data_IF_807121862562
#
_entry.id   IF_807121862562
#
_cell.length_a   1.000
_cell.length_b   1.000
_cell.length_c   1.000
_cell.angle_alpha   90.00
_cell.angle_beta   90.00
_cell.angle_gamma   90.00
#
_symmetry.space_group_name_H-M   'P 1'
#
loop_
_entity.id
_entity.type
_entity.pdbx_description
1 polymer ?
#
# COMPACT_ATOMS: atom_id res chain seq x y z
N UNK A 1 -8.72 15.72 5.75
CA UNK A 1 -6.98 16.60 5.90
C UNK A 1 -6.11 15.29 5.64
N UNK A 2 -5.48 16.05 4.39
CA UNK A 2 -4.38 15.37 3.45
C UNK A 2 -3.14 14.61 4.76
N UNK A 3 -2.75 15.25 5.61
CA UNK A 3 -1.55 14.83 6.65
C UNK A 3 -1.48 13.71 7.10
N UNK A 4 -3.23 13.89 7.77
CA UNK A 4 -3.50 12.67 8.64
C UNK A 4 -4.16 11.33 7.55
N UNK A 5 -4.52 11.59 6.45
CA UNK A 5 -4.62 10.41 5.65
C UNK A 5 -3.39 9.90 4.57
N UNK A 6 -2.57 10.99 5.01
CA UNK A 6 -0.82 10.45 4.07
C UNK A 6 -0.39 9.43 5.29
N UNK A 7 -0.53 10.03 6.61
CA UNK A 7 -0.03 9.13 7.90
C UNK A 7 -0.55 7.63 8.15
N UNK A 8 -2.13 7.49 8.00
CA UNK A 8 -2.74 6.41 7.72
C UNK A 8 -2.07 5.57 6.89
N UNK A 9 -2.25 6.11 5.43
CA UNK A 9 -1.74 5.30 4.12
C UNK A 9 -0.33 4.20 4.77
N UNK A 10 0.69 5.61 5.34
CA UNK A 10 2.36 4.80 5.43
C UNK A 10 1.82 3.93 6.42
N UNK A 11 1.28 4.27 7.79
CA UNK A 11 1.03 2.77 8.95
C UNK A 11 0.28 1.48 8.37
N UNK A 12 -0.75 1.70 7.18
CA UNK A 12 -0.88 0.21 6.71
C UNK A 12 0.01 -0.28 5.25
N UNK A 13 0.92 1.01 4.74
CA UNK A 13 1.63 0.03 4.05
C UNK A 13 2.99 -0.93 4.89
N UNK A 14 3.36 -0.45 6.24
CA UNK A 14 4.36 -0.89 7.06
C UNK A 14 3.30 -1.96 7.57
N UNK A 15 2.29 -2.20 7.68
CA UNK A 15 1.22 -3.05 8.77
C UNK A 15 1.55 -4.47 7.48
N UNK A 16 1.13 -4.24 6.36
CA UNK A 16 1.49 -5.18 5.39
C UNK A 16 2.53 -5.77 5.37
N UNK A 17 3.70 -5.12 5.25
CA UNK A 17 4.85 -5.62 5.11
C UNK A 17 5.60 -6.57 6.65
N UNK A 18 5.01 -6.08 7.95
CA UNK A 18 4.63 -6.67 8.99
C UNK A 18 4.12 -8.18 8.88
N UNK A 19 2.95 -8.00 8.55
CA UNK A 19 2.12 -9.17 8.19
C UNK A 19 2.76 -10.21 7.22
N UNK A 20 3.28 -9.51 6.27
CA UNK A 20 3.90 -10.45 5.08
C UNK A 20 4.85 -10.92 5.82
N UNK A 21 5.67 -10.75 6.82
CA UNK A 21 6.48 -11.40 7.44
C UNK A 21 6.07 -12.09 8.68
N UNK A 22 5.03 -11.88 9.22
CA UNK A 22 4.59 -12.97 10.16
C UNK A 22 4.16 -14.21 9.29
N UNK A 23 3.25 -13.92 8.41
CA UNK A 23 3.32 -15.10 7.39
C UNK A 23 4.06 -15.63 7.34
N UNK A 24 4.86 -15.04 6.64
CA UNK A 24 6.13 -15.87 6.35
C UNK A 24 6.73 -17.12 7.15
N UNK A 25 6.43 -16.91 8.50
CA UNK A 25 6.83 -17.76 9.96
C UNK A 25 6.04 -18.26 10.07
N UNK A 26 4.79 -18.48 9.46
CA UNK A 26 3.37 -19.36 9.73
C UNK A 26 2.75 -18.53 10.97
N UNK A 27 2.99 -17.49 11.48
CA UNK A 27 2.41 -16.48 12.52
C UNK A 27 1.43 -15.75 12.17
N UNK A 28 1.21 -15.60 11.39
CA UNK A 28 -0.26 -15.03 10.35
C UNK A 28 -0.90 -15.92 9.20
N UNK A 29 -1.96 -15.59 9.44
CA UNK A 29 -2.88 -16.28 8.43
C UNK A 29 -2.84 -15.54 6.64
N UNK A 30 -3.01 -16.11 5.65
CA UNK A 30 -3.57 -15.41 4.79
C UNK A 30 -4.93 -14.20 4.88
N UNK A 31 -5.39 -14.66 5.58
CA UNK A 31 -6.81 -13.86 5.92
C UNK A 31 -6.53 -12.66 6.30
N UNK A 32 -5.61 -12.48 7.69
CA UNK A 32 -4.80 -11.64 8.08
C UNK A 32 -4.06 -10.64 7.48
N UNK A 33 -3.27 -11.18 6.02
CA UNK A 33 -2.48 -10.33 5.21
C UNK A 33 -4.01 -9.33 4.37
N UNK A 34 -4.86 -10.09 3.75
CA UNK A 34 -6.20 -9.85 2.80
C UNK A 34 -6.86 -8.60 3.92
N UNK A 35 -6.80 -8.87 4.80
CA UNK A 35 -7.69 -7.63 5.95
C UNK A 35 -6.45 -6.26 6.19
N UNK A 36 -5.17 -6.83 6.29
CA UNK A 36 -4.06 -5.37 5.96
C UNK A 36 -4.14 -4.52 4.69
N UNK A 37 -4.70 -5.40 3.83
CA UNK A 37 -4.63 -5.09 2.37
C UNK A 37 -5.83 -4.34 2.26
N UNK A 38 -7.04 -4.61 2.62
CA UNK A 38 -8.41 -3.99 2.71
C UNK A 38 -8.24 -2.43 3.55
N UNK A 39 -7.66 -2.78 4.43
CA UNK A 39 -7.59 -1.26 5.20
C UNK A 39 -6.22 -0.10 4.25
N UNK A 40 -5.54 -1.13 3.76
CA UNK A 40 -4.79 -0.20 3.17
C UNK A 40 -5.68 0.36 1.43
N UNK A 41 -6.66 -0.27 1.40
CA UNK A 41 -7.37 0.33 0.42
C UNK A 41 -8.33 1.02 0.85
N UNK A 42 -8.88 1.39 1.80
CA UNK A 42 -9.49 2.13 2.33
C UNK A 42 -8.63 3.82 2.93
N UNK A 43 -7.66 3.18 3.21
CA UNK A 43 -6.94 4.46 3.55
C UNK A 43 -6.16 5.32 2.19
N UNK A 44 -6.08 4.84 1.07
CA UNK A 44 -6.49 4.60 -0.28
C UNK A 44 -6.85 5.71 -0.85
N UNK A 45 -8.08 5.08 -0.49
CA UNK A 45 -9.76 6.03 -1.27
C UNK A 45 -9.18 7.16 -0.36
N UNK A 46 -9.31 7.58 0.98
CA UNK A 46 -9.46 8.80 1.68
C UNK A 46 -8.49 9.45 1.00
N UNK A 47 -7.03 9.14 0.68
CA UNK A 47 -6.00 10.00 0.41
C UNK A 47 -6.36 10.48 -0.97
N UNK A 48 -6.76 9.46 -2.16
CA UNK A 48 -6.96 9.90 -3.31
C UNK A 48 -8.14 11.06 -3.66
N UNK A 49 -9.18 10.69 -2.80
CA UNK A 49 -10.47 11.82 -2.36
C UNK A 49 -9.75 13.06 -1.88
N UNK A 50 -8.88 12.89 -0.73
CA UNK A 50 -8.82 14.36 0.11
C UNK A 50 -7.44 15.27 -1.23
N UNK A 51 -7.06 14.61 -2.19
CA UNK A 51 -6.03 15.12 -3.34
C UNK A 51 -7.35 15.98 -4.19
N UNK A 52 -8.31 15.37 -4.64
CA UNK A 52 -9.11 15.43 -5.77
C UNK A 52 -10.06 16.93 -5.42
N UNK A 53 -9.99 17.17 -3.78
CA UNK A 53 -10.84 18.07 -3.39
C UNK A 53 -9.69 19.14 -3.25
N UNK A 54 -8.47 18.93 -3.77
CA UNK A 54 -7.84 20.16 -3.77
C UNK A 54 -7.63 20.43 -5.70
N UNK A 55 -8.32 19.74 -6.24
CA UNK A 55 -8.05 19.56 -7.73
C UNK A 55 -6.79 19.16 -8.58
N UNK A 56 -6.02 18.54 -7.63
CA UNK A 56 -4.76 17.16 -7.57
C UNK A 56 -4.71 16.11 -8.28
N UNK A 57 -4.65 16.00 -9.55
CA UNK A 57 -4.67 14.34 -10.34
C UNK A 57 -4.02 13.40 -9.45
N UNK A 58 -4.92 12.39 -9.68
CA UNK A 58 -3.98 11.33 -8.72
C UNK A 58 -3.95 9.62 -9.89
N UNK A 59 -4.86 10.00 -11.04
CA UNK A 59 -4.34 8.64 -11.76
C UNK A 59 -3.27 8.21 -11.97
N UNK A 60 -2.08 8.63 -11.83
CA UNK A 60 -0.92 7.76 -11.96
C UNK A 60 -0.93 7.01 -10.90
N UNK A 61 -1.95 7.28 -9.66
CA UNK A 61 -2.02 6.42 -8.19
C UNK A 61 -2.80 4.95 -8.48
N UNK A 62 -3.57 5.31 -9.55
CA UNK A 62 -4.79 4.06 -9.37
C UNK A 62 -4.36 2.61 -9.91
N UNK A 63 -4.23 2.60 -10.36
CA UNK A 63 -3.03 1.34 -10.61
C UNK A 63 -2.52 0.35 -9.74
N UNK A 64 -1.85 0.92 -8.65
CA UNK A 64 -0.97 0.59 -7.62
C UNK A 64 -1.94 -1.36 -6.87
N UNK A 65 -2.94 -0.42 -6.46
CA UNK A 65 -3.84 -0.70 -5.50
C UNK A 65 -4.18 -2.56 -6.01
N UNK A 66 -4.79 -1.94 -7.78
CA UNK A 66 -4.40 -3.44 -8.28
C UNK A 66 -3.12 -4.47 -8.37
N UNK A 67 -2.11 -3.70 -8.70
CA UNK A 67 -0.70 -4.48 -8.91
C UNK A 67 -0.65 -5.39 -7.54
N UNK A 68 -0.34 -4.37 -6.33
CA UNK A 68 -0.52 -4.50 -5.23
C UNK A 68 -1.15 -6.05 -4.84
N UNK A 69 -2.49 -6.18 -5.02
CA UNK A 69 -3.19 -7.45 -4.79
C UNK A 69 -2.73 -8.16 -5.72
N UNK A 70 -2.67 -8.02 -7.11
CA UNK A 70 -2.25 -9.59 -7.85
C UNK A 70 -0.51 -9.79 -6.85
N UNK A 71 0.37 -9.07 -6.86
CA UNK A 71 1.43 -9.52 -6.06
C UNK A 71 1.20 -10.38 -4.36
N UNK A 72 -0.05 -10.03 -4.09
CA UNK A 72 -0.16 -10.28 -2.66
C UNK A 72 -1.16 -12.04 -3.13
N UNK A 73 -1.53 -11.91 -4.09
CA UNK A 73 -2.46 -13.10 -4.18
C UNK A 73 -1.47 -14.01 -4.56
N UNK A 74 -0.39 -13.91 -5.93
CA UNK A 74 0.27 -15.05 -5.99
C UNK A 74 1.17 -15.02 -4.95
N UNK A 75 1.71 -14.18 -4.05
CA UNK A 75 2.49 -14.68 -2.57
C UNK A 75 1.49 -15.84 -1.22
N UNK A 76 0.13 -14.87 -1.99
CA UNK A 76 -0.39 -16.43 -0.43
C UNK A 76 -1.23 -17.51 -1.63
N UNK A 77 -0.80 -17.64 -2.79
CA UNK A 77 -0.75 -19.06 -3.18
C UNK A 77 0.35 -19.77 -3.13
N UNK A 78 1.25 -19.28 -2.76
CA UNK A 78 2.59 -20.41 -2.21
C UNK A 78 2.66 -20.95 -1.03
N UNK A 79 3.53 -22.12 -0.41
CA UNK A 79 3.56 -22.07 0.96
C UNK A 79 4.31 -21.08 1.70
N UNK A 80 3.28 -20.93 3.19
CA UNK A 80 4.22 -19.92 3.87
C UNK A 80 5.97 -20.19 4.44
N UNK A 81 6.63 -19.56 3.85
CA UNK A 81 7.51 -19.43 4.13
C UNK A 81 8.71 -17.80 3.85
N UNK A 82 10.06 -17.80 4.44
CA UNK A 82 10.66 -16.80 4.07
C UNK A 82 11.27 -16.88 2.89
N UNK A 83 11.10 -18.03 2.05
CA UNK A 83 11.87 -17.71 0.45
C UNK A 83 10.75 -17.36 -0.48
N UNK A 84 9.69 -17.42 -0.24
CA UNK A 84 8.67 -17.25 -0.55
C UNK A 84 8.46 -16.10 -0.84
N UNK A 85 8.43 -15.16 0.60
CA UNK A 85 8.19 -13.66 1.15
C UNK A 85 9.46 -13.15 0.19
N UNK A 86 10.64 -13.32 0.20
CA UNK A 86 11.86 -13.31 -0.20
C UNK A 86 12.02 -12.88 -1.94
N UNK A 87 11.07 -13.85 -2.43
CA UNK A 87 10.89 -13.74 -3.90
C UNK A 87 9.99 -12.71 -4.58
N UNK A 88 9.10 -12.45 -3.54
CA UNK A 88 7.91 -11.47 -4.15
C UNK A 88 8.44 -10.14 -3.54
N UNK A 89 9.17 -9.99 -2.28
CA UNK A 89 9.43 -8.64 -2.15
C UNK A 89 9.63 -7.48 -2.55
N UNK A 90 10.45 -7.72 -3.57
CA UNK A 90 11.03 -6.84 -4.40
C UNK A 90 9.81 -6.33 -5.42
N UNK A 91 9.36 -6.48 -5.58
CA UNK A 91 7.77 -6.56 -6.45
C UNK A 91 6.78 -5.61 -5.72
N UNK A 92 6.62 -5.76 -4.40
CA UNK A 92 5.63 -5.26 -3.30
C UNK A 92 6.76 -4.42 -2.75
N UNK A 93 7.70 -4.31 -2.57
CA UNK A 93 8.42 -3.14 -2.45
C UNK A 93 8.45 -2.08 -3.57
N UNK A 94 8.36 -2.12 -4.57
CA UNK A 94 8.42 -1.22 -5.75
C UNK A 94 7.24 -0.89 -6.24
N UNK A 95 6.32 -1.50 -5.47
CA UNK A 95 4.81 -0.91 -5.78
C UNK A 95 4.48 -0.33 -4.32
N UNK A 96 4.61 -0.11 -3.24
CA UNK A 96 5.10 0.57 -1.88
C UNK A 96 5.81 2.17 -2.41
N UNK A 97 7.01 1.64 -2.95
CA UNK A 97 7.65 2.90 -3.33
C UNK A 97 7.54 3.80 -4.51
N UNK A 98 6.92 3.21 -5.37
CA UNK A 98 6.26 4.17 -6.52
C UNK A 98 4.54 4.32 -6.12
N UNK A 99 3.90 4.69 -4.79
CA UNK A 99 2.85 5.05 -4.27
C UNK A 99 3.14 6.25 -3.29
N UNK A 100 4.75 5.92 -2.94
CA UNK A 100 5.45 7.03 -1.57
C UNK A 100 6.06 8.10 -2.46
N UNK A 101 6.41 7.74 -3.79
CA UNK A 101 6.56 8.81 -4.74
C UNK A 101 5.65 9.38 -5.23
N UNK A 102 4.63 9.19 -5.72
CA UNK A 102 3.66 9.16 -6.09
C UNK A 102 2.77 10.80 -5.21
N UNK A 103 2.64 10.27 -4.33
CA UNK A 103 1.90 11.01 -2.78
C UNK A 103 3.05 11.88 -2.58
N UNK A 104 4.02 11.97 -2.80
CA UNK A 104 5.52 12.92 -2.39
C UNK A 104 5.25 14.28 -3.49
N UNK A 105 5.31 13.67 -4.63
CA UNK A 105 5.08 14.41 -5.89
C UNK A 105 3.74 15.19 -5.85
N UNK A 106 2.62 14.58 -5.19
CA UNK A 106 1.69 15.60 -4.54
C UNK A 106 1.57 16.41 -3.59
N UNK A 107 2.59 15.95 -2.89
CA UNK A 107 2.57 17.19 -1.11
C UNK A 107 2.88 18.85 -1.94
N UNK A 108 3.86 18.89 -3.14
CA UNK A 108 4.27 20.26 -3.41
C UNK A 108 3.14 20.90 -3.79
N UNK A 109 2.18 20.33 -4.90
CA UNK A 109 1.29 21.30 -5.02
C UNK A 109 0.40 21.61 -3.82
N UNK A 110 -0.32 20.52 -3.35
CA UNK A 110 -0.86 20.46 -2.10
C UNK A 110 -0.63 21.67 -1.00
N UNK A 111 0.59 21.88 -1.08
CA UNK A 111 1.19 22.91 0.05
C UNK A 111 1.01 24.04 -0.64
N UNK A 112 1.12 23.91 -1.80
CA UNK A 112 0.58 25.62 -2.48
C UNK A 112 -0.95 25.94 -2.02
N UNK A 113 -1.59 25.01 -2.28
CA UNK A 113 -3.32 24.89 -2.36
C UNK A 113 -4.20 25.20 -1.24
N UNK A 114 -3.23 24.88 0.13
CA UNK A 114 -3.27 25.38 1.16
C UNK A 114 -3.00 26.07 1.82
#
# INVERSE_FOLDING_TARGET
DVSTAMHNLILAMKHIQETLRLWSLEQASPEQVSDCYMQFGVEFNVIVRAFEEYGIGTGDLHSIPAALRSALENLLGEDASPAALEMYMPEIRGLLYELLQGLKAKQGPWKAAT
#
